data_IF_775219192867
#
_entry.id   IF_775219192867
#
_cell.length_a   1.000
_cell.length_b   1.000
_cell.length_c   1.000
_cell.angle_alpha   90.00
_cell.angle_beta   90.00
_cell.angle_gamma   90.00
#
_symmetry.space_group_name_H-M   'P 1'
#
loop_
_entity.id
_entity.type
_entity.pdbx_description
1 polymer ?
#
# COMPACT_ATOMS: atom_id res chain seq x y z
N UNK A 1 20.49 -19.70 -60.38
CA UNK A 1 20.05 -19.60 -59.43
C UNK A 1 20.22 -18.07 -58.40
N UNK A 2 19.35 -17.76 -57.91
CA UNK A 2 19.28 -16.45 -57.73
C UNK A 2 20.05 -16.23 -56.32
N UNK A 3 21.13 -16.03 -56.37
CA UNK A 3 21.42 -15.99 -54.54
C UNK A 3 21.90 -14.85 -54.07
N UNK A 4 21.17 -13.48 -54.79
CA UNK A 4 20.80 -12.24 -54.05
C UNK A 4 19.34 -12.75 -53.47
N UNK A 5 18.86 -13.54 -54.40
CA UNK A 5 16.95 -13.68 -53.63
C UNK A 5 17.13 -14.48 -52.21
N UNK A 6 18.34 -15.47 -52.18
CA UNK A 6 18.64 -15.80 -51.13
C UNK A 6 19.06 -15.51 -49.90
N UNK A 7 19.82 -14.49 -50.50
CA UNK A 7 20.61 -13.45 -49.23
C UNK A 7 19.44 -12.53 -48.55
N UNK A 8 18.57 -12.21 -49.46
CA UNK A 8 17.45 -10.88 -49.00
C UNK A 8 16.62 -11.80 -48.17
N UNK A 9 15.98 -13.23 -48.25
CA UNK A 9 15.03 -13.66 -47.44
C UNK A 9 15.88 -14.09 -46.11
N UNK A 10 17.08 -14.83 -46.16
CA UNK A 10 17.95 -14.57 -44.72
C UNK A 10 17.92 -13.74 -44.05
N UNK A 11 18.41 -12.01 -44.87
CA UNK A 11 18.32 -11.06 -43.85
C UNK A 11 16.61 -10.41 -43.61
N UNK A 12 16.26 -10.97 -44.26
CA UNK A 12 14.60 -10.67 -43.66
C UNK A 12 14.20 -11.13 -42.48
N UNK A 13 14.70 -12.57 -42.45
CA UNK A 13 14.40 -13.49 -41.40
C UNK A 13 15.35 -13.28 -40.13
N UNK A 14 16.65 -13.13 -40.41
CA UNK A 14 17.50 -12.37 -39.54
C UNK A 14 16.62 -11.50 -38.70
N UNK A 15 16.68 -9.94 -39.71
CA UNK A 15 16.20 -8.61 -39.15
C UNK A 15 14.68 -8.81 -38.36
N UNK A 16 14.04 -9.97 -38.71
CA UNK A 16 12.56 -10.62 -37.64
C UNK A 16 12.55 -11.31 -36.85
N UNK A 17 13.56 -11.71 -36.57
CA UNK A 17 13.81 -12.20 -35.47
C UNK A 17 14.25 -11.54 -34.75
N UNK A 18 15.64 -10.66 -35.00
CA UNK A 18 15.88 -9.78 -34.07
C UNK A 18 15.02 -9.02 -33.58
N UNK A 19 14.06 -8.05 -34.58
CA UNK A 19 13.12 -7.22 -34.42
C UNK A 19 11.50 -7.57 -33.42
N UNK A 20 11.85 -8.69 -32.83
CA UNK A 20 10.68 -9.62 -32.21
C UNK A 20 11.12 -10.06 -31.18
N UNK A 21 12.43 -10.09 -31.17
CA UNK A 21 13.26 -10.93 -30.08
C UNK A 21 13.22 -9.38 -28.93
N UNK A 22 13.56 -8.11 -29.64
CA UNK A 22 13.52 -6.78 -29.10
C UNK A 22 12.38 -6.21 -28.81
N UNK A 23 11.45 -6.67 -29.24
CA UNK A 23 9.96 -6.28 -28.76
C UNK A 23 9.33 -6.86 -27.37
N UNK A 24 9.74 -8.29 -27.91
CA UNK A 24 9.82 -8.88 -26.35
C UNK A 24 9.92 -8.44 -24.79
N UNK A 25 11.21 -7.60 -25.42
CA UNK A 25 11.74 -7.24 -24.23
C UNK A 25 11.31 -5.86 -23.36
N UNK A 26 10.54 -5.23 -24.12
CA UNK A 26 10.10 -4.06 -23.40
C UNK A 26 8.20 -4.60 -22.33
N UNK A 27 8.08 -6.06 -22.72
CA UNK A 27 6.78 -6.48 -21.89
C UNK A 27 7.47 -6.65 -20.07
N UNK A 28 8.49 -7.48 -20.56
CA UNK A 28 9.18 -7.81 -18.92
C UNK A 28 10.10 -6.85 -18.32
N UNK A 29 10.15 -5.30 -18.56
CA UNK A 29 10.46 -4.67 -18.14
C UNK A 29 9.18 -3.76 -17.04
N UNK A 30 8.45 -3.88 -17.26
CA UNK A 30 6.95 -3.31 -17.37
C UNK A 30 6.85 -3.89 -15.77
N UNK A 31 7.32 -5.13 -15.04
CA UNK A 31 7.20 -5.87 -13.82
C UNK A 31 7.73 -5.60 -13.09
N UNK A 32 7.28 -4.65 -11.95
CA UNK A 32 8.00 -4.19 -10.79
C UNK A 32 9.60 -4.36 -10.40
N UNK A 33 9.54 -2.99 -10.79
CA UNK A 33 10.84 -1.94 -9.71
C UNK A 33 10.07 -2.05 -8.62
N UNK A 34 10.57 -3.16 -7.42
CA UNK A 34 10.06 -2.92 -5.85
C UNK A 34 9.99 -1.50 -5.66
N UNK A 35 9.23 -0.57 -6.10
CA UNK A 35 9.36 0.73 -5.71
C UNK A 35 9.81 0.53 -3.96
N UNK A 36 10.52 1.39 -3.77
CA UNK A 36 11.31 0.92 -2.95
C UNK A 36 10.64 1.74 -1.43
N UNK A 37 9.95 0.61 -0.73
CA UNK A 37 9.20 0.72 0.34
C UNK A 37 9.88 1.57 1.24
N UNK A 38 9.35 2.66 1.28
CA UNK A 38 10.44 3.85 2.85
C UNK A 38 9.00 3.68 3.79
N UNK A 39 9.02 2.57 4.36
CA UNK A 39 8.22 2.27 5.53
C UNK A 39 8.61 3.59 6.54
N UNK A 40 6.81 4.09 6.68
CA UNK A 40 7.47 5.39 7.50
C UNK A 40 7.75 4.67 8.95
N UNK A 41 8.21 5.24 9.69
CA UNK A 41 8.49 4.88 11.20
C UNK A 41 7.24 4.66 11.98
N UNK A 42 5.57 4.96 11.56
CA UNK A 42 4.15 5.71 11.94
C UNK A 42 3.72 4.04 11.54
N UNK A 43 4.06 2.99 10.77
CA UNK A 43 3.46 2.05 9.82
C UNK A 43 3.33 0.78 10.86
N UNK A 44 1.91 0.48 10.98
CA UNK A 44 0.73 -0.37 12.05
C UNK A 44 0.91 -1.92 11.17
N UNK A 45 1.20 -2.94 12.14
CA UNK A 45 0.89 -4.09 12.13
C UNK A 45 0.36 -5.02 12.42
N UNK A 46 -0.60 -6.06 12.29
CA UNK A 46 -1.47 -6.69 12.79
C UNK A 46 -0.85 -8.62 12.73
N UNK A 47 -0.59 -9.19 14.01
CA UNK A 47 -0.82 -10.37 14.13
C UNK A 47 -2.08 -11.38 13.44
N UNK A 48 -1.73 -11.93 12.25
CA UNK A 48 -2.61 -13.31 11.70
C UNK A 48 -2.31 -14.54 12.46
N UNK A 49 -3.37 -15.86 12.65
CA UNK A 49 -2.94 -16.86 12.85
C UNK A 49 -2.95 -17.33 11.44
N UNK A 50 -1.94 -18.43 10.70
CA UNK A 50 -2.18 -19.16 9.85
C UNK A 50 -2.40 -20.57 10.04
N UNK A 51 -3.60 -20.36 9.31
CA UNK A 51 -4.07 -22.32 9.58
C UNK A 51 -4.55 -22.15 11.01
N UNK A 52 -4.16 -23.49 11.89
CA UNK A 52 -4.61 -23.74 13.41
C UNK A 52 -4.15 -22.56 14.29
N UNK A 53 -3.54 -21.87 14.45
CA UNK A 53 -2.90 -20.94 14.83
C UNK A 53 -2.61 -21.10 16.53
N UNK A 54 -2.13 -20.00 17.08
CA UNK A 54 -1.45 -19.91 18.59
C UNK A 54 -2.67 -19.28 19.09
N UNK A 55 -3.49 -19.50 20.69
CA UNK A 55 -4.83 -18.84 21.10
C UNK A 55 -4.31 -17.14 20.84
N UNK A 56 -2.76 -17.36 21.39
CA UNK A 56 -2.45 -15.94 21.85
C UNK A 56 -2.52 -15.31 20.35
N UNK A 57 -2.30 -15.89 19.51
CA UNK A 57 -2.41 -14.89 18.22
C UNK A 57 -3.60 -14.51 17.57
N UNK A 58 -4.88 -15.61 18.07
CA UNK A 58 -5.95 -15.52 18.01
C UNK A 58 -6.78 -14.20 19.25
N UNK A 59 -6.21 -14.29 20.31
CA UNK A 59 -6.80 -13.01 20.85
C UNK A 59 -6.01 -11.54 20.86
N UNK A 60 -4.92 -11.61 19.74
CA UNK A 60 -4.55 -10.51 19.03
C UNK A 60 -4.89 -10.16 17.84
N UNK A 61 -5.74 -11.13 17.23
CA UNK A 61 -6.94 -10.97 16.19
C UNK A 61 -7.44 -9.91 16.31
N UNK A 62 -7.29 -8.97 15.18
CA UNK A 62 -8.33 -7.49 15.27
C UNK A 62 -7.22 -6.60 15.84
N UNK A 63 -6.43 -6.67 16.22
CA UNK A 63 -5.51 -5.12 17.02
C UNK A 63 -4.77 -4.80 16.57
N UNK A 64 -4.12 -3.97 16.20
CA UNK A 64 -3.00 -3.27 15.57
C UNK A 64 -1.91 -2.17 16.01
N UNK A 65 -0.78 -2.43 16.13
CA UNK A 65 -0.26 -2.19 16.85
C UNK A 65 1.05 -1.47 16.05
N UNK A 66 1.82 -0.50 16.36
CA UNK A 66 2.64 0.55 15.77
C UNK A 66 3.87 -0.95 15.57
N UNK A 67 4.65 -0.43 14.49
CA UNK A 67 5.61 -1.51 14.09
C UNK A 67 6.92 -1.97 15.27
N UNK A 68 7.47 -1.08 15.69
CA UNK A 68 8.50 -0.93 16.85
C UNK A 68 7.89 -1.32 18.09
N UNK A 69 6.49 -1.42 18.89
CA UNK A 69 5.37 -1.69 19.49
C UNK A 69 4.99 -3.27 19.57
N UNK A 70 5.28 -4.05 18.25
CA UNK A 70 4.62 -5.08 18.32
C UNK A 70 5.31 -5.82 18.75
N UNK A 71 4.75 -7.14 20.12
CA UNK A 71 5.10 -8.32 20.17
C UNK A 71 5.98 -8.75 19.33
N UNK A 72 6.94 -9.51 19.55
CA UNK A 72 7.92 -10.49 18.82
C UNK A 72 7.39 -11.56 18.39
N UNK A 73 7.51 -12.06 17.58
CA UNK A 73 6.79 -13.49 16.98
C UNK A 73 8.04 -14.63 17.08
N UNK A 74 8.07 -15.65 17.65
CA UNK A 74 6.64 -16.47 18.17
C UNK A 74 6.23 -15.79 19.35
N UNK A 75 4.87 -15.38 19.76
CA UNK A 75 4.55 -14.33 20.69
C UNK A 75 5.01 -15.70 22.26
N UNK A 76 4.81 -14.51 23.21
CA UNK A 76 5.48 -15.17 24.76
C UNK A 76 4.38 -16.26 25.29
N UNK A 77 4.06 -17.65 25.57
CA UNK A 77 3.57 -18.44 26.12
C UNK A 77 2.64 -19.36 24.51
N UNK A 78 3.57 -18.89 23.45
CA UNK A 78 3.00 -19.70 21.88
C UNK A 78 2.56 -21.27 22.32
N UNK A 79 1.47 -22.04 22.91
CA UNK A 79 1.05 -23.25 22.80
C UNK A 79 1.10 -24.29 21.42
N UNK A 80 2.24 -23.81 20.72
CA UNK A 80 2.12 -24.59 19.37
C UNK A 80 3.92 -24.37 19.33
N UNK A 81 3.87 -25.92 18.91
CA UNK A 81 5.36 -26.54 18.33
C UNK A 81 5.76 -25.94 16.74
N UNK A 82 5.24 -25.86 15.89
CA UNK A 82 5.46 -25.08 14.58
C UNK A 82 4.21 -23.75 14.55
N UNK A 83 4.81 -22.72 15.40
CA UNK A 83 4.10 -21.41 15.20
C UNK A 83 3.78 -20.69 13.58
N UNK A 84 3.19 -20.63 12.89
CA UNK A 84 3.13 -20.31 11.73
C UNK A 84 2.37 -18.99 11.33
N UNK A 85 2.28 -18.22 12.79
CA UNK A 85 1.69 -16.78 12.44
C UNK A 85 2.62 -15.81 11.94
N UNK A 86 2.12 -14.57 11.53
CA UNK A 86 2.56 -13.50 10.52
C UNK A 86 1.92 -12.39 10.87
N UNK A 87 2.91 -11.34 10.37
CA UNK A 87 2.36 -9.94 10.50
C UNK A 87 1.76 -9.53 9.46
N UNK A 88 0.70 -9.10 9.66
CA UNK A 88 0.19 -7.66 8.35
C UNK A 88 0.69 -6.32 8.26
N UNK A 89 1.93 -5.61 7.67
CA UNK A 89 2.15 -4.59 7.49
C UNK A 89 0.30 -3.72 6.87
N UNK A 90 0.53 -2.21 7.25
CA UNK A 90 -0.67 -1.57 7.08
C UNK A 90 0.15 -0.78 6.96
N UNK A 91 0.19 0.73 5.76
CA UNK A 91 0.72 1.91 5.34
C UNK A 91 0.29 2.51 6.11
N UNK A 92 1.07 3.76 6.73
CA UNK A 92 0.45 4.82 7.16
C UNK A 92 -0.37 5.45 6.07
N UNK A 93 -1.72 5.62 6.96
CA UNK A 93 -2.54 6.57 5.68
C UNK A 93 -2.37 8.07 5.55
N UNK A 94 -1.24 8.56 6.39
CA UNK A 94 -1.47 10.05 6.61
C UNK A 94 -0.52 9.93 5.17
N UNK A 95 -0.89 10.01 4.06
CA UNK A 95 -0.17 10.48 2.85
C UNK A 95 -0.90 11.91 2.26
N UNK A 96 0.23 13.14 2.49
CA UNK A 96 -0.23 14.48 2.22
C UNK A 96 0.69 15.20 2.92
N UNK A 97 1.07 16.57 2.93
CA UNK A 97 1.31 17.46 3.46
C UNK A 97 0.20 17.51 4.44
N UNK A 98 0.83 18.00 6.02
CA UNK A 98 -0.51 18.07 7.06
C UNK A 98 -0.71 19.87 6.61
N UNK A 99 -2.32 20.02 6.92
CA UNK A 99 -2.81 21.01 6.48
C UNK A 99 -2.00 22.00 7.62
N UNK A 100 -1.22 22.61 6.78
CA UNK A 100 -0.55 24.41 6.50
C UNK A 100 -1.77 25.30 7.48
N UNK A 101 -1.66 25.36 8.61
CA UNK A 101 -2.51 25.80 9.17
C UNK A 101 -2.21 27.22 9.77
N UNK A 102 -0.95 27.65 8.92
CA UNK A 102 0.13 29.07 9.11
C UNK A 102 -0.23 29.44 7.58
N UNK A 103 -1.31 29.96 7.04
CA UNK A 103 -1.38 31.46 6.63
C UNK A 103 -2.96 31.67 6.40
N UNK A 104 -3.56 31.08 6.24
CA UNK A 104 -4.89 31.01 6.37
C UNK A 104 -5.65 31.76 7.99
N UNK A 105 -5.46 32.83 8.07
CA UNK A 105 -6.21 33.41 9.21
C UNK A 105 -7.76 32.85 9.36
N UNK A 106 -8.16 31.76 10.46
CA UNK A 106 -9.52 31.67 10.24
C UNK A 106 -10.04 33.01 10.04
N UNK A 107 -10.66 33.20 9.23
CA UNK A 107 -11.92 34.73 9.34
C UNK A 107 -12.31 34.20 10.82
N UNK A 108 -11.92 35.35 11.26
CA UNK A 108 -12.35 35.17 13.39
C UNK A 108 -13.40 35.60 13.32
N UNK A 109 -14.52 35.23 13.02
CA UNK A 109 -15.90 35.19 13.38
C UNK A 109 -16.69 34.37 13.94
N UNK A 110 -16.48 34.91 15.61
CA UNK A 110 -17.26 33.49 16.56
C UNK A 110 -18.47 33.63 15.58
N UNK A 111 -19.01 32.37 15.56
CA UNK A 111 -20.34 32.42 14.82
C UNK A 111 -21.14 31.50 16.44
N UNK A 112 -20.67 31.72 17.43
CA UNK A 112 -21.53 31.30 18.62
C UNK A 112 -22.36 33.09 18.88
N UNK A 113 -23.09 33.59 18.36
CA UNK A 113 -24.09 34.68 18.47
C UNK A 113 -25.09 33.77 19.48
N UNK A 114 -24.82 33.71 21.07
CA UNK A 114 -26.01 33.40 22.10
C UNK A 114 -26.56 32.22 22.20
N UNK A 115 -25.77 31.39 22.82
CA UNK A 115 -26.31 30.02 23.37
C UNK A 115 -26.33 28.23 22.49
N UNK A 116 -26.37 27.70 23.55
CA UNK A 116 -26.07 26.32 23.26
C UNK A 116 -27.01 25.86 22.06
N UNK A 117 -26.65 25.71 21.08
CA UNK A 117 -27.32 25.48 19.74
C UNK A 117 -26.50 25.15 18.35
N UNK A 118 -28.02 24.59 17.49
CA UNK A 118 -27.51 24.05 16.18
C UNK A 118 -26.93 25.13 15.02
N UNK A 119 -25.76 24.77 14.61
CA UNK A 119 -25.41 26.08 13.62
C UNK A 119 -26.41 26.34 12.57
N UNK A 120 -26.07 27.52 12.57
CA UNK A 120 -27.63 28.47 11.26
C UNK A 120 -27.74 27.98 10.12
N UNK A 121 -26.73 26.81 9.78
CA UNK A 121 -26.92 26.45 8.39
C UNK A 121 -27.37 25.20 8.34
N UNK A 122 -27.71 24.38 9.19
CA UNK A 122 -28.17 23.12 9.49
C UNK A 122 -30.16 23.38 9.70
N UNK A 123 -30.63 24.94 9.67
CA UNK A 123 -31.93 25.03 10.15
C UNK A 123 -33.12 24.70 8.97
N UNK A 124 -32.14 24.72 7.75
CA UNK A 124 -33.28 24.76 6.96
C UNK A 124 -33.12 23.67 5.92
N UNK A 125 -34.27 23.04 6.77
CA UNK A 125 -34.01 21.28 5.63
C UNK A 125 -35.85 21.14 6.04
N UNK A 126 -36.82 20.97 5.26
CA UNK A 126 -37.79 20.52 5.41
C UNK A 126 -38.81 21.87 5.31
N UNK A 127 -39.36 22.10 4.45
CA UNK A 127 -40.53 23.20 3.62
C UNK A 127 -41.81 21.80 3.55
#
# INVERSE_FOLDING_TARGET
>A
MNWSIALIVLAAGLFAWFALTALNSRVRERRISPAKRTFSPFHAVAIRPRGVGCEMAKALSGRRFLADEAPRLPLDHCDREDCRCMYVHFDDRRRGERRIWATVAPDGGDRRDRGPGRRVADRFGFG
#
